data_IF_762973236067
#
_entry.id   IF_762973236067
#
_cell.length_a   1.000
_cell.length_b   1.000
_cell.length_c   1.000
_cell.angle_alpha   90.00
_cell.angle_beta   90.00
_cell.angle_gamma   90.00
#
_symmetry.space_group_name_H-M   'P 1'
#
loop_
_entity.id
_entity.type
_entity.pdbx_description
1 polymer ?
#
# COMPACT_ATOMS: atom_id res chain seq x y z
N UNK A 1 -25.14 70.50 -31.65
CA UNK A 1 -27.05 69.24 -31.73
C UNK A 1 -26.50 67.94 -32.74
N UNK A 2 -26.16 66.89 -32.33
CA UNK A 2 -26.05 65.67 -31.45
C UNK A 2 -25.64 64.69 -32.24
N UNK A 3 -24.43 63.99 -31.82
CA UNK A 3 -24.63 62.89 -30.72
C UNK A 3 -25.00 61.88 -30.92
N UNK A 4 -24.09 60.90 -31.06
CA UNK A 4 -24.33 59.59 -30.47
C UNK A 4 -24.96 58.62 -31.61
N UNK A 5 -24.45 57.58 -32.38
CA UNK A 5 -23.52 56.10 -31.90
C UNK A 5 -24.37 55.22 -31.34
N UNK A 6 -24.90 54.35 -32.22
CA UNK A 6 -25.15 52.74 -31.69
C UNK A 6 -24.25 51.78 -32.69
N UNK A 7 -23.07 51.55 -32.73
CA UNK A 7 -22.43 50.17 -33.09
C UNK A 7 -22.17 49.30 -32.05
N UNK A 8 -23.51 48.67 -31.60
CA UNK A 8 -23.10 47.03 -30.77
C UNK A 8 -22.15 46.23 -31.77
N UNK A 9 -20.81 46.50 -31.55
CA UNK A 9 -20.09 45.36 -31.51
C UNK A 9 -20.29 44.05 -29.94
N UNK A 10 -21.13 43.14 -30.50
CA UNK A 10 -21.73 42.28 -30.12
C UNK A 10 -19.98 41.18 -29.67
N UNK A 11 -19.38 41.48 -29.05
CA UNK A 11 -18.03 40.99 -28.56
C UNK A 11 -18.95 40.00 -27.83
N UNK A 12 -18.27 38.93 -28.49
CA UNK A 12 -18.26 37.31 -28.50
C UNK A 12 -17.54 36.59 -27.69
N UNK A 13 -18.01 36.89 -26.25
CA UNK A 13 -17.89 36.21 -24.54
C UNK A 13 -17.63 34.56 -25.01
N UNK A 14 -16.57 34.40 -25.95
CA UNK A 14 -16.09 32.94 -25.34
C UNK A 14 -15.38 32.92 -24.10
N UNK A 15 -16.29 31.83 -22.97
CA UNK A 15 -15.95 32.09 -21.65
C UNK A 15 -14.64 30.55 -22.07
N UNK A 16 -13.45 31.29 -22.25
CA UNK A 16 -12.47 30.40 -21.95
C UNK A 16 -13.10 29.28 -20.56
N UNK A 17 -13.72 28.31 -20.77
CA UNK A 17 -13.88 27.16 -20.11
C UNK A 17 -12.31 27.05 -19.81
N UNK A 18 -11.10 27.03 -19.85
CA UNK A 18 -10.22 26.38 -18.96
C UNK A 18 -10.28 25.37 -18.14
N UNK A 19 -10.65 24.02 -18.17
CA UNK A 19 -10.82 22.88 -17.43
C UNK A 19 -9.86 23.30 -16.68
N UNK A 20 -9.50 23.67 -15.15
CA UNK A 20 -8.52 23.92 -14.54
C UNK A 20 -8.33 22.69 -14.30
N UNK A 21 -6.93 22.06 -15.06
CA UNK A 21 -6.32 20.96 -14.81
C UNK A 21 -5.59 20.71 -13.31
N UNK A 22 -6.51 19.89 -12.38
CA UNK A 22 -6.01 19.59 -11.14
C UNK A 22 -4.55 19.41 -11.28
N UNK A 23 -3.94 19.84 -9.85
CA UNK A 23 -2.67 19.75 -9.82
C UNK A 23 -2.79 17.72 -9.12
N UNK A 24 -1.04 17.50 -9.68
CA UNK A 24 -0.54 16.25 -9.50
C UNK A 24 -0.28 15.87 -8.07
N UNK A 25 -0.09 14.62 -7.48
CA UNK A 25 0.94 14.51 -6.34
C UNK A 25 1.57 13.23 -6.62
N UNK A 26 2.75 12.90 -6.49
CA UNK A 26 3.56 11.91 -6.25
C UNK A 26 3.56 10.99 -4.84
N UNK A 27 3.46 9.55 -5.38
CA UNK A 27 2.76 9.23 -4.23
C UNK A 27 3.54 7.76 -3.92
N UNK A 28 4.24 6.96 -3.20
CA UNK A 28 4.85 6.37 -2.63
C UNK A 28 3.99 5.30 -1.50
N UNK A 29 4.11 4.35 -2.37
CA UNK A 29 3.08 3.19 -1.58
C UNK A 29 3.85 2.26 -1.26
N UNK A 30 3.38 1.27 -0.07
CA UNK A 30 3.86 -0.07 0.11
C UNK A 30 2.94 -0.91 -0.66
N UNK A 31 3.64 -2.10 -1.15
CA UNK A 31 3.20 -2.64 -2.25
C UNK A 31 2.23 -3.39 -1.82
N UNK A 32 1.79 -3.84 -0.82
CA UNK A 32 0.68 -4.71 -0.29
C UNK A 32 -1.03 -3.53 -0.48
N UNK A 33 -0.76 -2.20 -0.11
CA UNK A 33 -1.65 -1.38 -0.54
C UNK A 33 -1.97 -0.96 -2.09
N UNK A 34 -1.23 -2.19 -2.73
CA UNK A 34 -0.99 -1.57 -4.33
C UNK A 34 -2.67 -1.71 -5.25
N UNK A 35 -3.56 -2.22 -4.87
CA UNK A 35 -4.87 -2.30 -5.47
C UNK A 35 -5.39 -1.27 -4.44
N UNK A 36 -5.80 -1.15 -3.30
CA UNK A 36 -6.91 -0.54 -2.69
C UNK A 36 -6.42 1.24 -2.80
N UNK A 37 -5.05 1.51 -3.25
CA UNK A 37 -4.55 2.59 -3.33
C UNK A 37 -4.92 3.03 -5.12
N UNK A 38 -4.89 1.93 -5.96
CA UNK A 38 -5.34 2.41 -7.71
C UNK A 38 -6.52 2.93 -7.22
N UNK A 39 -7.56 1.59 -6.36
CA UNK A 39 -8.81 2.38 -6.33
C UNK A 39 -9.12 3.69 -5.97
N UNK A 40 -8.58 4.06 -4.43
CA UNK A 40 -8.65 5.36 -4.11
C UNK A 40 -7.84 6.46 -5.00
N UNK A 41 -6.95 6.16 -5.66
CA UNK A 41 -6.70 7.43 -6.54
C UNK A 41 -7.87 7.48 -7.59
N UNK A 42 -8.08 6.50 -8.31
CA UNK A 42 -9.87 6.95 -9.42
C UNK A 42 -10.52 7.33 -8.61
N UNK A 43 -11.32 7.34 -7.57
CA UNK A 43 -12.33 7.64 -6.56
C UNK A 43 -11.82 9.25 -5.87
N UNK A 44 -10.65 9.05 -6.02
CA UNK A 44 -10.02 10.92 -5.55
C UNK A 44 -9.48 12.01 -6.78
N UNK A 45 -9.35 11.20 -7.97
CA UNK A 45 -9.21 12.08 -8.98
C UNK A 45 -10.84 12.65 -9.25
N UNK A 46 -11.88 11.47 -9.83
CA UNK A 46 -13.15 12.52 -9.67
C UNK A 46 -13.54 12.78 -8.59
N UNK A 47 -13.40 13.14 -7.66
CA UNK A 47 -14.08 13.57 -6.42
C UNK A 47 -13.40 15.14 -6.75
N UNK A 48 -12.19 15.18 -6.79
CA UNK A 48 -11.29 16.47 -6.38
C UNK A 48 -10.43 17.13 -7.73
N UNK A 49 -10.60 16.40 -8.99
CA UNK A 49 -10.06 16.57 -10.30
C UNK A 49 -8.44 16.69 -10.01
N UNK A 50 -8.13 16.42 -8.90
CA UNK A 50 -5.95 16.35 -8.65
C UNK A 50 -5.97 14.89 -9.17
N UNK A 51 -4.99 14.58 -8.96
CA UNK A 51 -3.79 13.07 -9.63
C UNK A 51 -3.42 12.58 -8.74
N UNK A 52 -3.57 11.51 -8.34
CA UNK A 52 -2.33 10.52 -7.55
C UNK A 52 -1.68 10.06 -8.69
N UNK A 53 0.26 10.22 -8.45
CA UNK A 53 1.17 9.53 -9.35
C UNK A 53 1.37 8.89 -8.53
N UNK A 54 1.51 7.50 -8.57
CA UNK A 54 1.03 6.32 -7.65
C UNK A 54 1.86 5.69 -8.51
N UNK A 55 3.51 5.29 -7.32
CA UNK A 55 4.61 4.33 -7.31
C UNK A 55 4.02 3.24 -6.16
N UNK A 56 4.64 1.95 -6.49
CA UNK A 56 4.65 0.87 -5.60
C UNK A 56 5.79 0.19 -5.78
N UNK A 57 6.44 -0.14 -3.98
CA UNK A 57 7.58 -0.99 -4.03
C UNK A 57 7.77 -1.24 -2.55
N UNK A 58 8.63 -1.75 -2.03
CA UNK A 58 8.89 -1.62 -0.03
C UNK A 58 9.22 -0.44 0.53
N UNK A 59 8.63 -0.21 1.09
CA UNK A 59 8.43 0.72 2.28
C UNK A 59 10.00 1.14 2.75
N UNK A 60 11.21 0.63 2.57
CA UNK A 60 12.87 0.43 3.10
C UNK A 60 12.89 0.82 1.95
N UNK A 61 12.63 0.57 0.73
CA UNK A 61 13.62 0.82 -0.47
C UNK A 61 12.97 2.95 -0.75
N UNK A 62 11.70 2.93 -0.46
CA UNK A 62 10.89 4.57 -0.15
C UNK A 62 12.03 4.91 0.56
N UNK A 63 12.45 4.65 1.74
CA UNK A 63 13.21 5.18 2.95
C UNK A 63 14.39 5.79 2.16
N UNK A 64 14.83 4.71 1.58
CA UNK A 64 16.25 5.03 1.00
C UNK A 64 16.30 5.90 -0.18
N UNK A 65 15.13 5.86 -1.31
CA UNK A 65 14.46 6.74 -2.40
C UNK A 65 15.01 8.15 -2.01
N UNK A 66 13.58 8.29 -0.78
CA UNK A 66 13.44 9.96 0.16
C UNK A 66 14.45 10.77 0.37
N UNK A 67 15.70 9.65 1.58
CA UNK A 67 16.51 10.46 1.64
C UNK A 67 17.76 11.05 0.43
N UNK A 68 17.70 9.68 -0.73
CA UNK A 68 18.14 9.99 -2.13
C UNK A 68 17.78 11.51 -2.69
N UNK A 69 16.77 11.78 -2.29
CA UNK A 69 15.94 13.24 -2.94
C UNK A 69 14.80 13.30 -3.74
N UNK A 70 14.25 11.80 -3.97
CA UNK A 70 13.37 11.29 -4.94
C UNK A 70 12.18 11.84 -4.57
N UNK A 71 11.56 12.56 -5.60
CA UNK A 71 10.68 13.57 -5.59
C UNK A 71 9.44 13.12 -5.49
N UNK A 72 8.85 12.31 -4.28
CA UNK A 72 7.74 11.81 -4.04
C UNK A 72 7.08 13.50 -2.80
N UNK A 73 6.36 13.25 -3.10
CA UNK A 73 4.87 14.19 -2.23
C UNK A 73 4.63 13.21 -0.97
N UNK A 74 3.47 12.49 -1.08
CA UNK A 74 3.22 11.37 0.33
C UNK A 74 3.79 10.14 -0.38
N UNK A 75 4.18 9.64 1.51
CA UNK A 75 4.40 8.05 1.42
C UNK A 75 3.61 7.43 2.43
N UNK A 76 2.99 6.33 1.43
CA UNK A 76 1.95 5.27 2.34
C UNK A 76 2.83 4.25 2.91
N UNK A 77 3.30 3.95 4.10
CA UNK A 77 4.40 2.84 4.39
C UNK A 77 3.81 1.87 4.95
N UNK A 78 4.07 0.23 4.99
CA UNK A 78 3.62 -0.37 5.90
C UNK A 78 3.73 -0.62 7.20
N UNK A 79 4.66 0.09 7.36
CA UNK A 79 5.03 0.17 8.77
C UNK A 79 4.94 1.39 9.43
N UNK A 80 4.93 2.09 10.55
CA UNK A 80 5.04 3.40 11.25
C UNK A 80 6.92 3.79 11.80
N UNK A 81 7.86 2.90 11.76
CA UNK A 81 8.61 2.90 11.96
C UNK A 81 9.22 3.86 10.54
N UNK A 82 9.20 3.73 9.33
CA UNK A 82 9.68 4.76 8.70
C UNK A 82 9.46 6.06 8.06
N UNK A 83 8.00 6.05 8.22
CA UNK A 83 7.34 7.68 8.88
C UNK A 83 8.18 8.38 9.86
N UNK A 84 7.99 7.61 10.70
CA UNK A 84 8.85 8.17 12.34
C UNK A 84 10.36 8.17 12.07
N UNK A 85 10.93 7.88 11.41
CA UNK A 85 12.24 7.89 11.06
C UNK A 85 12.49 9.12 10.11
N UNK A 86 11.29 9.47 9.07
CA UNK A 86 11.36 10.43 8.00
C UNK A 86 10.91 11.63 8.47
N UNK A 87 10.55 11.73 9.71
CA UNK A 87 10.27 12.54 11.09
C UNK A 87 11.20 13.14 12.12
N UNK A 88 11.59 12.40 12.03
CA UNK A 88 13.30 12.78 12.83
C UNK A 88 14.49 13.00 12.35
N UNK A 89 14.01 12.77 10.89
CA UNK A 89 15.44 13.18 9.71
C UNK A 89 15.18 14.53 8.95
N UNK A 90 14.11 15.14 9.68
CA UNK A 90 13.45 16.09 8.96
C UNK A 90 13.24 16.17 7.61
N UNK A 91 12.47 15.17 6.96
CA UNK A 91 12.21 15.01 5.30
C UNK A 91 10.70 14.81 5.25
N UNK A 92 10.50 14.63 6.63
CA UNK A 92 8.70 14.74 6.54
C UNK A 92 7.96 15.77 7.41
N UNK A 93 6.89 16.43 7.01
CA UNK A 93 6.24 17.14 8.00
C UNK A 93 5.48 16.88 8.95
N UNK A 94 5.86 17.66 10.05
CA UNK A 94 5.12 17.79 11.39
C UNK A 94 3.84 17.36 11.35
N UNK A 95 3.25 16.53 12.28
CA UNK A 95 1.51 16.73 12.69
C UNK A 95 0.59 16.03 11.27
N UNK A 96 1.75 15.81 9.95
CA UNK A 96 0.76 15.08 9.00
C UNK A 96 0.89 13.44 9.24
N UNK A 97 1.67 13.16 10.01
CA UNK A 97 1.66 11.44 10.11
C UNK A 97 0.42 10.82 10.80
N UNK A 98 -0.05 9.66 10.10
CA UNK A 98 -1.83 9.31 10.75
C UNK A 98 -0.96 7.40 10.21
N UNK A 99 -2.01 6.94 10.81
CA UNK A 99 -2.52 5.06 10.94
C UNK A 99 -3.46 5.22 9.99
N UNK A 100 -3.14 4.53 9.11
CA UNK A 100 -4.54 4.66 7.84
C UNK A 100 -4.75 2.82 8.10
N UNK A 101 -4.56 2.53 8.27
CA UNK A 101 -4.77 0.94 8.35
C UNK A 101 -3.25 -0.04 9.03
N UNK A 102 -4.12 -1.28 9.38
CA UNK A 102 -3.85 -2.64 10.41
C UNK A 102 -3.68 -3.99 9.02
N UNK A 103 -2.19 -4.43 8.99
CA UNK A 103 -2.34 -5.22 7.87
C UNK A 103 -2.34 -6.68 8.56
N UNK A 104 -3.03 -7.68 7.61
CA UNK A 104 -3.05 -9.22 8.34
C UNK A 104 -2.06 -10.00 7.49
N UNK A 105 -1.66 -10.82 8.00
CA UNK A 105 -0.61 -11.70 7.54
C UNK A 105 -1.06 -13.06 7.31
N UNK A 106 -1.01 -14.04 6.47
CA UNK A 106 -1.61 -14.98 5.84
C UNK A 106 -0.44 -16.11 5.08
N UNK A 107 -0.40 -17.33 5.59
CA UNK A 107 -0.07 -18.40 5.19
C UNK A 107 -0.89 -18.31 3.64
N UNK A 108 -0.22 -18.74 2.10
CA UNK A 108 -1.09 -18.74 1.36
C UNK A 108 -0.72 -19.48 0.23
N UNK A 109 -1.26 -20.52 -0.37
CA UNK A 109 -0.69 -21.28 -1.76
C UNK A 109 -2.15 -21.37 -2.64
N UNK A 110 -2.01 -21.53 -3.79
CA UNK A 110 -2.64 -21.08 -4.92
C UNK A 110 -3.35 -22.92 -5.34
N UNK A 111 -2.66 -23.89 -4.74
CA UNK A 111 -3.53 -25.49 -4.14
C UNK A 111 -4.63 -25.07 -3.30
N UNK A 112 -5.69 -25.23 -3.50
CA UNK A 112 -6.55 -25.31 -2.98
C UNK A 112 -7.04 -26.11 -1.70
N UNK A 113 -5.84 -27.18 -1.62
CA UNK A 113 -5.78 -28.56 -0.71
C UNK A 113 -4.18 -28.66 0.39
N UNK A 114 -3.44 -27.83 0.38
CA UNK A 114 -2.46 -27.37 0.67
C UNK A 114 -2.47 -27.17 2.36
N UNK A 115 -2.73 -26.42 2.30
CA UNK A 115 -3.32 -24.97 3.77
C UNK A 115 -4.49 -25.82 4.42
N UNK A 116 -4.13 -26.42 5.49
CA UNK A 116 -5.39 -27.20 6.02
C UNK A 116 -6.27 -26.07 6.78
N UNK A 117 -5.63 -24.80 7.20
CA UNK A 117 -5.98 -24.04 7.90
C UNK A 117 -5.34 -23.78 9.17
N UNK A 118 -3.82 -24.40 9.64
CA UNK A 118 -3.11 -23.98 10.31
C UNK A 118 -1.91 -24.43 10.10
N UNK A 119 -0.65 -23.72 10.86
CA UNK A 119 1.10 -23.93 10.48
C UNK A 119 1.92 -25.38 10.15
N UNK A 120 0.71 -26.57 10.21
CA UNK A 120 1.76 -27.60 9.99
C UNK A 120 1.79 -27.72 9.50
N UNK A 121 1.31 -27.43 7.80
CA UNK A 121 2.37 -27.69 6.60
C UNK A 121 3.74 -27.05 6.21
N UNK A 122 3.77 -26.09 7.58
CA UNK A 122 5.46 -25.38 7.25
C UNK A 122 6.65 -26.79 7.85
N UNK A 123 6.18 -28.30 8.70
CA UNK A 123 6.61 -28.81 9.29
C UNK A 123 6.72 -29.78 8.01
N UNK A 124 5.89 -30.18 6.89
CA UNK A 124 6.04 -30.89 6.12
C UNK A 124 6.92 -30.97 5.13
N UNK A 125 7.67 -32.01 4.39
CA UNK A 125 8.36 -31.90 3.59
C UNK A 125 8.11 -32.15 2.08
N UNK A 126 6.80 -32.16 1.83
CA UNK A 126 6.16 -32.23 0.94
C UNK A 126 6.11 -31.08 -0.27
N UNK A 127 6.55 -30.05 0.19
CA UNK A 127 6.70 -28.54 -0.78
C UNK A 127 8.04 -28.39 -0.49
N UNK A 128 8.42 -27.57 -1.66
CA UNK A 128 10.00 -27.37 -1.68
C UNK A 128 10.11 -25.68 -1.58
N UNK A 129 9.29 -24.76 -1.57
CA UNK A 129 9.53 -23.11 -1.66
C UNK A 129 8.99 -22.51 -0.66
N UNK A 130 8.91 -21.84 0.15
CA UNK A 130 8.33 -21.10 0.58
C UNK A 130 8.67 -19.73 0.83
N UNK A 131 7.60 -18.42 0.01
CA UNK A 131 7.74 -17.47 -0.22
C UNK A 131 7.74 -16.66 0.63
N UNK A 132 8.59 -15.81 0.99
CA UNK A 132 8.54 -14.47 1.97
C UNK A 132 8.95 -12.92 1.39
N UNK A 133 8.20 -12.16 1.65
CA UNK A 133 9.15 -10.75 1.44
C UNK A 133 10.28 -10.40 2.83
N UNK A 134 11.27 -9.56 1.58
CA UNK A 134 12.33 -9.14 2.48
C UNK A 134 12.42 -8.97 3.66
N UNK A 135 12.60 -9.87 5.05
CA UNK A 135 12.17 -9.01 6.31
C UNK A 135 12.92 -8.11 6.65
N UNK A 136 13.88 -7.63 6.25
CA UNK A 136 14.87 -6.57 5.73
C UNK A 136 14.17 -4.66 5.16
N UNK A 137 13.26 -5.24 3.88
CA UNK A 137 12.58 -4.08 3.67
C UNK A 137 11.00 -4.06 3.20
N UNK A 138 10.51 -5.05 4.07
CA UNK A 138 9.13 -5.29 4.09
C UNK A 138 8.74 -6.00 5.08
N UNK A 139 7.57 -5.01 5.91
CA UNK A 139 7.19 -4.86 6.94
C UNK A 139 6.17 -6.38 7.19
N UNK A 140 5.73 -6.81 6.33
CA UNK A 140 5.26 -8.31 5.88
C UNK A 140 6.22 -9.16 6.05
N UNK A 141 7.45 -9.40 5.68
CA UNK A 141 8.93 -9.99 5.50
C UNK A 141 9.30 -10.51 6.96
N UNK A 142 9.03 -9.12 7.55
CA UNK A 142 9.85 -8.60 8.86
C UNK A 142 8.37 -10.01 9.87
N UNK A 143 7.38 -9.72 9.61
CA UNK A 143 6.67 -10.63 10.31
C UNK A 143 6.15 -11.97 10.05
N UNK A 144 6.77 -12.96 8.81
CA UNK A 144 6.71 -13.76 8.28
C UNK A 144 7.74 -14.32 9.29
N UNK A 145 8.87 -13.52 9.31
CA UNK A 145 10.40 -14.21 10.18
C UNK A 145 9.94 -14.36 11.69
N UNK A 146 9.21 -13.34 12.23
CA UNK A 146 8.73 -13.49 13.81
C UNK A 146 7.72 -14.70 13.73
N UNK A 147 7.27 -15.09 12.84
CA UNK A 147 5.96 -16.55 12.84
C UNK A 147 6.80 -17.53 12.92
N UNK A 148 7.67 -17.57 11.55
CA UNK A 148 8.64 -18.40 11.81
C UNK A 148 9.45 -19.11 12.92
N UNK A 149 9.96 -18.20 13.72
CA UNK A 149 10.34 -18.18 14.66
C UNK A 149 9.46 -18.58 16.17
N UNK A 150 8.52 -18.01 15.79
CA UNK A 150 7.23 -18.07 17.02
C UNK A 150 7.24 -19.71 17.20
N UNK A 151 7.34 -20.54 16.00
CA UNK A 151 6.57 -21.49 15.23
C UNK A 151 8.03 -22.64 15.58
N UNK A 152 8.86 -22.16 15.80
CA UNK A 152 10.44 -22.91 15.73
C UNK A 152 10.90 -23.67 14.61
N UNK A 153 10.12 -23.37 13.79
CA UNK A 153 10.31 -24.01 12.25
C UNK A 153 11.60 -23.45 11.24
N UNK A 154 12.47 -22.26 12.14
CA UNK A 154 13.72 -21.42 11.38
C UNK A 154 14.38 -22.57 10.55
N UNK A 155 15.22 -23.82 10.95
CA UNK A 155 15.94 -24.19 10.72
C UNK A 155 15.44 -25.28 9.57
N UNK A 156 13.99 -25.74 9.77
CA UNK A 156 12.90 -26.35 9.07
C UNK A 156 13.40 -25.75 7.48
N UNK A 157 13.10 -24.66 7.73
CA UNK A 157 12.71 -23.74 6.80
C UNK A 157 13.55 -23.48 6.40
N UNK A 158 15.06 -23.11 6.35
CA UNK A 158 15.95 -22.18 5.82
C UNK A 158 16.14 -22.69 4.83
N UNK A 159 16.41 -23.82 4.13
CA UNK A 159 17.14 -24.02 2.62
C UNK A 159 15.40 -24.04 1.77
N UNK A 160 14.27 -23.82 2.39
CA UNK A 160 13.53 -23.33 1.52
C UNK A 160 12.81 -22.72 1.42
N UNK A 161 13.21 -21.17 2.37
CA UNK A 161 12.89 -19.52 1.54
C UNK A 161 13.31 -18.95 0.28
N UNK A 162 12.01 -18.40 -0.24
CA UNK A 162 12.00 -17.86 -1.38
C UNK A 162 12.33 -16.32 -1.19
N UNK A 163 12.97 -15.23 -1.38
CA UNK A 163 12.94 -14.00 -0.44
C UNK A 163 12.99 -13.12 -1.89
N UNK A 164 11.28 -12.74 -1.95
CA UNK A 164 10.58 -11.43 -3.02
C UNK A 164 10.88 -9.99 -2.56
N UNK A 165 11.80 -9.14 -2.81
CA UNK A 165 11.97 -7.48 -2.52
C UNK A 165 11.01 -6.87 -1.94
N UNK A 166 9.91 -7.37 -2.03
CA UNK A 166 8.16 -6.77 -1.68
C UNK A 166 7.23 -7.85 -1.61
N UNK A 167 6.35 -7.68 -0.48
CA UNK A 167 5.36 -8.62 -0.37
C UNK A 167 4.28 -8.28 -1.61
N UNK A 168 4.67 -7.80 -2.69
CA UNK A 168 3.75 -8.33 -4.35
C UNK A 168 4.74 -9.37 -4.90
N UNK A 169 6.04 -9.19 -4.85
CA UNK A 169 6.48 -9.86 -5.31
C UNK A 169 7.16 -11.38 -4.27
N UNK A 170 6.72 -11.59 -3.60
CA UNK A 170 6.28 -13.14 -3.15
C UNK A 170 4.83 -13.47 -2.99
N UNK A 171 4.10 -12.46 -3.07
CA UNK A 171 2.91 -12.95 -3.85
C UNK A 171 2.57 -13.64 -5.30
N UNK A 172 3.32 -13.21 -6.00
CA UNK A 172 3.70 -13.28 -7.75
C UNK A 172 4.45 -14.77 -6.96
N UNK A 173 5.36 -15.29 -6.53
CA UNK A 173 6.08 -16.25 -6.75
C UNK A 173 5.24 -17.36 -6.63
N UNK A 174 4.40 -17.71 -5.37
CA UNK A 174 2.85 -18.33 -5.08
C UNK A 174 2.28 -18.40 -6.56
N UNK A 175 1.73 -16.99 -6.60
CA UNK A 175 0.72 -17.21 -7.77
C UNK A 175 0.67 -17.84 -9.18
N UNK A 176 2.66 -17.44 -9.50
CA UNK A 176 3.01 -18.05 -10.56
C UNK A 176 3.56 -19.34 -10.35
N UNK A 177 3.34 -20.37 -9.19
CA UNK A 177 3.52 -21.56 -8.67
C UNK A 177 5.61 -21.79 -8.63
N UNK A 178 6.15 -20.78 -8.74
CA UNK A 178 7.61 -20.45 -8.55
C UNK A 178 7.69 -21.14 -6.99
N UNK A 179 6.95 -20.60 -6.18
CA UNK A 179 6.83 -21.67 -4.58
C UNK A 179 5.38 -22.34 -4.20
N UNK A 180 5.01 -22.87 -3.45
CA UNK A 180 4.13 -23.63 -3.50
C UNK A 180 3.68 -22.70 -2.26
N UNK A 181 3.85 -22.48 -1.32
CA UNK A 181 3.39 -21.50 -0.48
C UNK A 181 4.40 -20.52 -0.08
N UNK A 182 3.44 -19.37 0.28
CA UNK A 182 3.85 -17.85 1.09
C UNK A 182 3.32 -17.67 2.37
N UNK A 183 4.26 -16.36 2.42
CA UNK A 183 3.64 -15.33 3.65
C UNK A 183 3.62 -14.13 3.00
N UNK A 184 1.89 -14.03 2.61
CA UNK A 184 1.42 -12.58 1.81
C UNK A 184 0.74 -11.98 2.79
N UNK A 185 0.37 -10.88 2.16
CA UNK A 185 -1.18 -10.06 2.45
C UNK A 185 -2.28 -10.76 2.24
N UNK A 186 -3.26 -10.40 3.67
CA UNK A 186 -4.41 -10.82 3.61
C UNK A 186 -5.25 -10.25 2.40
N UNK A 187 -5.08 -8.82 1.92
CA UNK A 187 -5.48 -8.03 1.13
C UNK A 187 -5.22 -8.68 -0.47
N UNK A 188 -4.48 -9.37 -0.70
CA UNK A 188 -3.99 -10.08 -2.11
C UNK A 188 -4.47 -11.22 -2.02
N UNK A 189 -5.04 -11.63 -1.47
CA UNK A 189 -5.78 -13.09 -1.49
C UNK A 189 -6.93 -13.66 -1.43
N UNK A 190 -8.26 -12.12 -1.17
CA UNK A 190 -9.36 -12.60 -0.74
C UNK A 190 -10.57 -11.65 -1.86
N UNK A 191 -11.74 -12.45 -1.94
CA UNK A 191 -12.37 -11.95 -2.56
C UNK A 191 -13.28 -10.75 -2.18
N UNK A 192 -14.34 -10.40 -2.72
CA UNK A 192 -15.62 -9.09 -2.32
C UNK A 192 -15.89 -9.13 -1.10
N UNK A 193 -16.18 -10.56 -0.63
CA UNK A 193 -16.83 -10.94 0.96
C UNK A 193 -15.50 -11.12 2.28
N UNK A 194 -14.77 -10.83 1.70
CA UNK A 194 -13.33 -11.06 2.89
C UNK A 194 -12.78 -12.28 2.65
N UNK A 195 -13.20 -13.42 2.12
CA UNK A 195 -13.09 -14.74 2.15
C UNK A 195 -11.69 -14.52 0.63
N UNK A 196 -11.04 -16.33 0.78
CA UNK A 196 -10.18 -16.96 0.01
C UNK A 196 -10.71 -16.70 -1.04
N UNK A 197 -9.90 -15.87 -2.17
CA UNK A 197 -10.44 -15.40 -3.31
C UNK A 197 -10.46 -17.09 -4.46
N UNK A 198 -9.30 -17.86 -3.95
CA UNK A 198 -9.09 -19.10 -4.70
C UNK A 198 -7.84 -19.79 -3.73
N UNK A 199 -7.22 -20.82 -3.92
CA UNK A 199 -6.13 -21.67 -3.29
C UNK A 199 -6.62 -21.90 -1.67
N UNK A 200 -6.07 -22.06 -1.07
CA UNK A 200 -6.32 -22.45 0.76
C UNK A 200 -4.91 -21.69 1.40
N UNK A 201 -5.41 -21.18 2.61
CA UNK A 201 -4.24 -20.33 3.09
C UNK A 201 -4.94 -20.55 5.08
N UNK A 202 -4.21 -20.15 5.73
CA UNK A 202 -4.29 -19.35 7.13
C UNK A 202 -3.86 -18.17 7.75
N UNK A 203 -4.92 -17.32 7.91
CA UNK A 203 -4.62 -16.67 8.65
C UNK A 203 -4.06 -16.41 9.81
N UNK A 204 -2.68 -15.97 9.58
CA UNK A 204 -2.11 -15.65 10.85
C UNK A 204 -2.37 -15.24 12.41
N UNK A 205 -2.37 -15.75 13.80
CA UNK A 205 -2.86 -15.29 15.18
C UNK A 205 -1.81 -13.87 14.99
N UNK A 206 -2.57 -12.89 15.62
CA UNK A 206 -1.89 -11.84 15.75
C UNK A 206 -0.97 -12.39 17.05
N UNK A 207 -0.94 -13.23 18.17
CA UNK A 207 0.16 -13.08 18.88
C UNK A 207 1.26 -13.75 17.95
N UNK A 208 1.37 -14.44 16.96
CA UNK A 208 2.93 -14.89 16.67
C UNK A 208 3.55 -13.48 16.13
N UNK A 209 3.00 -12.45 15.61
CA UNK A 209 3.76 -11.46 14.99
C UNK A 209 3.63 -9.95 15.71
N UNK A 210 4.50 -8.64 15.74
CA UNK A 210 4.28 -7.73 15.88
C UNK A 210 3.03 -7.10 15.11
N UNK A 211 2.19 -5.83 15.36
CA UNK A 211 1.03 -5.28 14.79
C UNK A 211 2.07 -4.49 13.72
N UNK A 212 0.83 -5.36 12.37
CA UNK A 212 1.58 -4.40 11.16
C UNK A 212 0.78 -3.22 10.92
N UNK A 213 0.87 -2.23 11.92
CA UNK A 213 0.37 -0.65 11.83
C UNK A 213 1.07 -0.37 10.76
N UNK A 214 0.18 0.24 9.75
CA UNK A 214 0.66 1.21 8.54
C UNK A 214 0.22 2.83 8.88
N UNK A 215 1.44 3.54 8.03
CA UNK A 215 1.31 5.26 8.82
C UNK A 215 1.67 5.64 7.19
N UNK A 216 0.48 6.84 6.89
CA UNK A 216 0.93 7.88 5.99
C UNK A 216 2.03 9.08 6.37
N UNK A 217 2.23 9.53 5.74
CA UNK A 217 2.85 10.99 5.99
C UNK A 217 3.19 12.16 4.71
N UNK A 218 3.31 13.17 5.01
CA UNK A 218 3.63 14.56 3.96
C UNK A 218 4.81 14.72 4.06
N UNK A 219 5.67 14.81 2.96
CA UNK A 219 6.75 14.71 2.66
C UNK A 219 7.19 16.14 2.34
N UNK A 220 8.49 16.57 3.36
CA UNK A 220 8.83 18.07 3.40
C UNK A 220 8.36 18.89 2.42
N UNK A 221 8.85 18.43 0.98
CA UNK A 221 8.96 19.20 -0.33
C UNK A 221 7.56 19.88 -1.08
N UNK A 222 6.54 18.64 -0.69
CA UNK A 222 5.34 19.01 -0.51
C UNK A 222 4.42 20.00 -0.13
N UNK A 223 5.15 20.27 0.91
CA UNK A 223 3.75 21.13 1.69
C UNK A 223 3.15 22.54 1.43
N UNK A 224 3.26 22.53 0.23
CA UNK A 224 2.52 23.75 -0.20
C UNK A 224 1.52 22.64 -1.68
N UNK A 225 1.83 21.83 -1.70
CA UNK A 225 1.17 21.32 -3.09
C UNK A 225 -0.27 21.19 -2.70
N UNK A 226 -1.47 21.46 -3.11
CA UNK A 226 -2.86 21.59 -3.18
C UNK A 226 -3.48 20.71 -2.71
N UNK A 227 -2.80 19.19 -4.21
CA UNK A 227 -2.86 17.81 -4.48
C UNK A 227 -2.73 17.12 -3.31
N UNK A 228 -1.48 17.03 -2.93
CA UNK A 228 -1.18 16.46 -1.68
C UNK A 228 -2.17 16.69 -0.43
N UNK A 229 -2.00 18.08 -0.02
CA UNK A 229 -2.85 18.12 1.46
C UNK A 229 -4.40 17.49 1.01
N UNK A 230 -5.07 17.66 0.07
CA UNK A 230 -6.27 17.10 -0.40
C UNK A 230 -6.40 16.00 -0.44
N UNK A 231 -5.30 14.97 -0.89
CA UNK A 231 -5.26 13.42 -0.70
C UNK A 231 -5.27 13.09 0.60
N UNK A 232 -4.28 13.70 1.55
CA UNK A 232 -4.21 12.89 2.94
C UNK A 232 -5.53 13.51 4.04
N UNK A 233 -6.30 14.39 3.42
CA UNK A 233 -8.06 14.59 3.86
C UNK A 233 -8.84 13.36 3.09
N UNK A 234 -8.40 12.94 1.92
CA UNK A 234 -9.50 12.31 1.18
C UNK A 234 -9.44 11.05 2.05
N UNK A 235 -8.19 10.45 2.06
CA UNK A 235 -7.66 9.28 2.99
C UNK A 235 -8.00 9.05 4.00
N UNK A 236 -9.08 9.93 4.80
CA UNK A 236 -9.53 10.18 5.93
C UNK A 236 -11.02 9.60 5.92
N UNK A 237 -11.73 9.61 5.00
CA UNK A 237 -12.53 10.11 4.25
C UNK A 237 -13.38 8.57 4.79
N UNK A 238 -14.58 8.42 5.27
CA UNK A 238 -15.87 7.57 5.38
C UNK A 238 -15.67 6.36 4.17
N UNK A 239 -15.38 6.94 3.13
CA UNK A 239 -15.89 6.36 2.04
C UNK A 239 -14.28 5.57 1.47
N UNK A 240 -12.64 6.43 1.83
CA UNK A 240 -12.29 5.58 1.72
C UNK A 240 -12.02 4.31 3.12
N UNK A 241 -12.26 4.68 4.14
CA UNK A 241 -12.09 4.03 5.59
C UNK A 241 -12.90 2.34 5.29
N UNK A 242 -14.33 2.56 4.61
CA UNK A 242 -14.71 1.48 3.64
C UNK A 242 -14.20 0.69 2.72
N UNK A 243 -13.63 1.14 2.19
CA UNK A 243 -13.03 0.69 0.94
C UNK A 243 -11.58 0.04 1.33
N UNK A 244 -11.28 0.21 2.91
CA UNK A 244 -9.75 -0.30 3.13
C UNK A 244 -9.78 -1.37 3.84
N UNK A 245 -11.52 -1.01 4.63
CA UNK A 245 -11.85 -2.28 5.40
C UNK A 245 -12.31 -3.46 4.70
N UNK A 246 -13.28 -3.49 3.63
CA UNK A 246 -13.55 -4.11 2.40
C UNK A 246 -12.36 -4.61 1.75
N UNK A 247 -11.44 -4.27 1.83
CA UNK A 247 -9.81 -4.49 1.00
C UNK A 247 -9.08 -5.55 1.82
N UNK A 248 -10.16 -6.07 3.03
CA UNK A 248 -9.21 -6.92 4.11
C UNK A 248 -8.14 -6.56 5.08
N UNK A 249 -8.26 -4.75 5.65
CA UNK A 249 -7.78 -4.46 6.47
C UNK A 249 -8.21 -3.80 7.24
N UNK A 250 -7.70 -4.15 8.78
CA UNK A 250 -8.38 -3.22 9.72
C UNK A 250 -7.94 -1.90 10.10
N UNK A 251 -9.24 -1.00 10.12
CA UNK A 251 -9.12 0.15 10.92
C UNK A 251 -8.85 0.50 12.31
#
# INVERSE_FOLDING_TARGET
>A
MSAKSCFVLTFLLILSSACARGAEVQVAVAANFSEPMRRIAELFEAASGHRARLSFGASGMFHAQIRAGAPFDVLLSADQKIPAALLAEGLALPGTRRTYARGRLVLWSADPKLVGGGPEILQDTSWRHLAIASPQLAPYGAAAAEVIAALGVRETLASRLVQGENISQAYQFVATGNAELGFVAWSQVIDKNGRPASGSSWLVPATLHQPILQDLVLLLPAKHNPAAMALLEFLQSATVTALIRDSGYEI
#
